data_IF_464539338057
#
_entry.id   IF_464539338057
#
_cell.length_a   1.000
_cell.length_b   1.000
_cell.length_c   1.000
_cell.angle_alpha   90.00
_cell.angle_beta   90.00
_cell.angle_gamma   90.00
#
_symmetry.space_group_name_H-M   'P 1'
#
loop_
_entity.id
_entity.type
_entity.pdbx_description
1 polymer ?
#
# COMPACT_ATOMS: atom_id res chain seq x y z
N UNK A 1 16.66 60.98 37.57
CA UNK A 1 16.23 59.69 36.55
C UNK A 1 15.66 58.32 37.39
N UNK A 2 14.77 58.02 36.81
CA UNK A 2 14.03 57.18 37.68
C UNK A 2 14.78 55.76 38.28
N UNK A 3 14.71 55.27 39.23
CA UNK A 3 14.94 54.14 39.45
C UNK A 3 13.91 52.68 39.03
N UNK A 4 14.26 51.53 38.72
CA UNK A 4 13.39 50.67 38.56
C UNK A 4 13.66 50.19 40.08
N UNK A 5 12.41 49.61 40.73
CA UNK A 5 12.69 48.20 41.19
C UNK A 5 10.92 47.82 41.31
N UNK A 6 10.73 46.85 40.58
CA UNK A 6 9.49 45.66 40.82
C UNK A 6 9.73 44.53 41.65
N UNK A 7 9.60 44.19 42.65
CA UNK A 7 9.57 42.93 43.45
C UNK A 7 8.46 41.98 42.87
N UNK A 8 9.10 40.46 42.72
CA UNK A 8 8.73 39.30 43.15
C UNK A 8 6.90 39.04 43.29
N UNK A 9 6.70 37.54 42.39
CA UNK A 9 5.93 36.79 42.91
C UNK A 9 4.48 36.70 43.74
N UNK A 10 3.42 36.02 42.50
CA UNK A 10 2.58 35.18 43.65
C UNK A 10 2.27 34.29 42.88
N UNK A 11 1.72 32.93 43.57
CA UNK A 11 1.61 31.49 43.17
C UNK A 11 0.13 31.79 43.31
N UNK A 12 -0.77 31.08 41.99
CA UNK A 12 -1.73 30.23 42.51
C UNK A 12 -2.54 29.74 41.10
N UNK A 13 -2.95 28.38 40.88
CA UNK A 13 -3.84 27.16 41.28
C UNK A 13 -4.73 27.77 39.88
N UNK A 14 -4.96 27.16 38.69
CA UNK A 14 -6.18 26.44 38.25
C UNK A 14 -5.85 24.53 38.41
N UNK A 15 -7.14 23.87 38.76
CA UNK A 15 -7.11 22.73 38.67
C UNK A 15 -8.14 22.40 37.45
N UNK A 16 -7.64 21.70 36.00
CA UNK A 16 -7.96 21.46 35.00
C UNK A 16 -8.41 19.59 35.59
N UNK A 17 -10.17 19.40 35.14
CA UNK A 17 -10.35 17.47 35.13
C UNK A 17 -10.02 16.83 34.34
N UNK A 18 -9.08 15.77 34.62
CA UNK A 18 -8.84 14.39 33.63
C UNK A 18 -10.04 14.00 33.36
N UNK A 19 -9.73 14.29 31.85
CA UNK A 19 -10.91 13.69 30.64
C UNK A 19 -10.34 12.22 30.82
N UNK A 20 -11.35 10.99 31.52
CA UNK A 20 -11.24 9.14 31.04
C UNK A 20 -11.15 8.87 29.98
N UNK A 21 -10.44 8.20 29.50
CA UNK A 21 -10.42 7.41 28.03
C UNK A 21 -11.72 6.58 28.47
N UNK A 22 -12.81 6.54 27.91
CA UNK A 22 -13.62 5.95 27.86
C UNK A 22 -13.96 4.78 25.97
N UNK A 23 -13.19 3.35 26.62
CA UNK A 23 -13.23 2.28 25.17
C UNK A 23 -14.52 2.27 25.43
N UNK A 24 -15.42 2.12 24.27
CA UNK A 24 -16.44 1.42 23.78
C UNK A 24 -16.64 1.38 22.61
N UNK A 25 -16.14 0.30 21.92
CA UNK A 25 -16.84 -0.62 21.27
C UNK A 25 -18.46 -0.39 20.30
N UNK A 26 -18.30 -0.68 19.00
CA UNK A 26 -19.48 -1.16 18.20
C UNK A 26 -18.49 -1.73 17.00
N UNK A 27 -18.75 -2.87 16.36
CA UNK A 27 -18.23 -3.71 15.33
C UNK A 27 -19.66 -3.25 14.49
N UNK A 28 -19.13 -3.00 13.36
CA UNK A 28 -19.20 -4.01 12.04
C UNK A 28 -18.70 -5.04 11.18
N UNK A 29 -18.35 -5.55 11.37
CA UNK A 29 -17.17 -6.56 10.47
C UNK A 29 -18.36 -6.69 8.88
N UNK A 30 -17.45 -6.53 8.11
CA UNK A 30 -17.67 -6.96 6.67
C UNK A 30 -16.37 -7.98 6.29
N UNK A 31 -16.89 -9.21 6.41
CA UNK A 31 -16.39 -10.43 6.21
C UNK A 31 -15.70 -10.27 4.30
N UNK A 32 -14.14 -9.71 4.48
CA UNK A 32 -13.86 -10.97 3.33
C UNK A 32 -13.42 -11.60 3.19
N UNK A 33 -14.44 -12.70 2.13
CA UNK A 33 -13.62 -14.14 1.63
C UNK A 33 -12.27 -13.86 0.91
N UNK A 34 -11.35 -14.29 1.15
CA UNK A 34 -10.01 -14.70 0.81
C UNK A 34 -10.21 -15.90 0.14
N UNK A 35 -10.31 -16.24 -0.86
CA UNK A 35 -10.02 -17.51 -1.38
C UNK A 35 -8.53 -18.54 -1.57
N UNK A 36 -8.51 -18.77 -0.55
CA UNK A 36 -7.39 -20.25 -0.64
C UNK A 36 -8.19 -21.40 -1.41
N UNK A 37 -7.75 -21.91 -2.42
CA UNK A 37 -7.98 -23.03 -3.20
C UNK A 37 -7.47 -24.28 -2.57
N UNK A 38 -9.05 -24.90 -1.73
CA UNK A 38 -7.90 -25.90 -1.31
C UNK A 38 -8.91 -27.31 -1.92
N UNK A 39 -7.64 -27.97 -2.07
CA UNK A 39 -8.12 -29.05 -3.09
C UNK A 39 -8.94 -30.14 -2.49
N UNK A 40 -10.11 -30.65 -3.38
CA UNK A 40 -11.08 -31.69 -2.64
C UNK A 40 -10.88 -33.17 -2.38
N UNK A 41 -10.90 -33.68 -1.50
CA UNK A 41 -10.85 -35.34 -1.41
C UNK A 41 -11.53 -35.97 -2.21
N UNK A 42 -10.99 -37.17 -2.53
CA UNK A 42 -11.61 -38.07 -3.80
C UNK A 42 -12.49 -39.17 -2.54
N UNK A 43 -14.02 -38.85 -2.95
CA UNK A 43 -14.74 -40.18 -2.12
C UNK A 43 -14.93 -41.26 -2.92
N UNK A 44 -14.40 -42.81 -2.28
CA UNK A 44 -14.34 -43.55 -2.49
C UNK A 44 -16.07 -43.96 -2.97
N UNK A 45 -16.67 -44.38 -3.67
CA UNK A 45 -18.41 -45.02 -4.13
C UNK A 45 -18.37 -46.36 -3.89
N UNK A 46 -19.39 -46.98 -3.25
CA UNK A 46 -19.86 -47.88 -3.16
C UNK A 46 -21.37 -48.22 -4.42
N UNK A 47 -21.91 -49.46 -4.78
CA UNK A 47 -22.07 -49.75 -5.89
C UNK A 47 -23.75 -49.91 -5.12
N UNK A 48 -25.12 -49.30 -5.83
CA UNK A 48 -26.02 -50.40 -5.82
C UNK A 48 -26.88 -49.85 -7.00
N UNK A 49 -26.88 -50.84 -8.12
CA UNK A 49 -27.92 -50.71 -9.56
C UNK A 49 -29.33 -49.89 -9.50
N UNK A 50 -29.31 -48.98 -10.64
CA UNK A 50 -30.24 -48.64 -11.07
C UNK A 50 -30.29 -48.11 -13.15
N UNK A 51 -31.03 -48.85 -13.63
CA UNK A 51 -31.49 -48.54 -15.19
C UNK A 51 -30.24 -47.78 -15.95
N UNK A 52 -29.86 -48.27 -16.97
CA UNK A 52 -29.23 -47.80 -18.44
C UNK A 52 -29.70 -45.91 -18.53
N UNK A 53 -28.94 -45.61 -18.16
CA UNK A 53 -29.04 -44.03 -18.56
C UNK A 53 -28.45 -44.18 -19.57
N UNK A 54 -28.85 -42.79 -20.30
CA UNK A 54 -28.50 -42.82 -21.82
C UNK A 54 -27.06 -42.17 -21.66
N UNK A 55 -26.20 -42.75 -22.49
CA UNK A 55 -24.75 -42.39 -22.25
C UNK A 55 -25.16 -40.49 -22.85
N UNK A 56 -25.07 -39.37 -22.21
CA UNK A 56 -24.68 -38.39 -22.66
C UNK A 56 -23.24 -38.09 -23.23
N UNK A 57 -23.35 -38.44 -24.49
CA UNK A 57 -21.67 -37.48 -24.88
C UNK A 57 -21.40 -36.68 -23.93
N UNK A 58 -20.85 -37.00 -22.93
CA UNK A 58 -19.92 -35.57 -22.55
C UNK A 58 -18.92 -34.91 -23.33
N UNK A 59 -19.15 -34.14 -24.63
CA UNK A 59 -18.52 -33.40 -25.08
C UNK A 59 -17.35 -32.88 -24.48
N UNK A 60 -16.18 -33.77 -25.09
CA UNK A 60 -14.98 -32.91 -24.32
C UNK A 60 -14.77 -31.61 -24.85
N UNK A 61 -15.24 -30.65 -23.69
CA UNK A 61 -14.96 -29.19 -24.31
C UNK A 61 -13.13 -29.05 -24.36
N UNK A 62 -13.10 -27.93 -25.56
CA UNK A 62 -11.68 -27.70 -25.61
C UNK A 62 -11.14 -27.31 -24.82
N UNK A 63 -9.88 -27.75 -23.79
CA UNK A 63 -8.95 -26.98 -22.95
C UNK A 63 -9.30 -25.40 -23.18
N UNK A 64 -8.83 -25.01 -24.68
CA UNK A 64 -9.10 -23.91 -25.15
C UNK A 64 -10.84 -23.02 -24.51
N UNK A 65 -11.28 -23.92 -24.95
CA UNK A 65 -12.99 -23.60 -24.79
C UNK A 65 -13.18 -23.49 -23.06
N UNK A 66 -12.57 -24.52 -22.27
CA UNK A 66 -12.89 -24.09 -21.00
C UNK A 66 -12.08 -22.63 -20.48
N UNK A 67 -10.69 -22.80 -20.46
CA UNK A 67 -9.52 -21.76 -20.26
C UNK A 67 -11.13 -20.20 -20.37
N UNK A 68 -11.39 -20.32 -22.06
CA UNK A 68 -12.44 -18.91 -22.41
C UNK A 68 -13.58 -18.97 -21.67
N UNK A 69 -14.17 -19.74 -21.09
CA UNK A 69 -15.42 -19.74 -20.38
C UNK A 69 -15.11 -19.14 -18.70
N UNK A 70 -13.83 -19.60 -18.42
CA UNK A 70 -13.15 -19.26 -16.88
C UNK A 70 -12.92 -18.05 -16.71
N UNK A 71 -11.96 -16.99 -18.18
CA UNK A 71 -12.27 -15.99 -18.05
C UNK A 71 -13.06 -15.21 -18.11
N UNK A 72 -14.22 -15.53 -18.23
CA UNK A 72 -15.18 -15.00 -19.17
C UNK A 72 -16.24 -14.86 -17.42
N UNK A 73 -16.14 -15.86 -17.25
CA UNK A 73 -17.07 -15.84 -15.44
C UNK A 73 -15.60 -15.02 -14.58
N UNK A 74 -14.78 -14.97 -14.67
CA UNK A 74 -13.50 -13.74 -13.98
C UNK A 74 -14.09 -12.36 -14.31
N UNK A 75 -14.21 -12.33 -15.20
CA UNK A 75 -14.38 -10.92 -15.69
C UNK A 75 -15.99 -10.23 -15.46
N UNK A 76 -17.08 -11.34 -15.63
CA UNK A 76 -18.17 -11.06 -14.89
C UNK A 76 -18.16 -10.95 -13.35
N UNK A 77 -17.54 -11.80 -12.62
CA UNK A 77 -17.32 -11.39 -11.33
C UNK A 77 -16.47 -10.27 -11.19
N UNK A 78 -15.65 -9.73 -11.40
CA UNK A 78 -15.32 -8.32 -11.31
C UNK A 78 -15.99 -7.11 -11.43
N UNK A 79 -16.54 -7.96 -12.96
CA UNK A 79 -17.54 -6.51 -13.34
C UNK A 79 -18.74 -6.22 -12.11
N UNK A 80 -19.03 -6.94 -11.09
CA UNK A 80 -20.13 -7.16 -10.22
C UNK A 80 -19.22 -6.32 -9.48
N UNK A 81 -18.60 -6.57 -8.78
CA UNK A 81 -17.20 -5.93 -7.54
C UNK A 81 -17.43 -4.38 -7.50
N UNK A 82 -16.78 -4.43 -8.80
CA UNK A 82 -16.41 -2.72 -9.33
C UNK A 82 -17.85 -1.89 -9.59
N UNK A 83 -19.16 -2.34 -9.41
CA UNK A 83 -19.75 -1.27 -9.49
C UNK A 83 -20.53 -0.76 -7.97
N UNK A 84 -19.89 -1.98 -6.85
CA UNK A 84 -20.67 -2.17 -5.24
C UNK A 84 -19.69 -1.52 -4.68
N UNK A 85 -18.14 -1.01 -5.09
CA UNK A 85 -17.16 -0.63 -4.95
C UNK A 85 -16.57 1.10 -5.20
N UNK A 86 -17.55 1.48 -6.25
CA UNK A 86 -16.97 3.16 -6.45
C UNK A 86 -17.65 3.92 -5.00
N UNK A 87 -17.51 4.79 -4.95
CA UNK A 87 -17.10 5.93 -5.36
C UNK A 87 -15.40 6.43 -5.82
N UNK A 88 -14.69 6.90 -6.43
CA UNK A 88 -13.92 7.29 -7.12
C UNK A 88 -13.92 9.19 -6.75
N UNK A 89 -15.32 9.86 -6.61
CA UNK A 89 -15.99 10.98 -6.85
C UNK A 89 -15.32 11.83 -5.35
N UNK A 90 -14.20 11.09 -4.37
CA UNK A 90 -13.48 11.58 -3.45
C UNK A 90 -11.92 11.90 -4.19
N UNK A 91 -11.74 10.81 -4.76
CA UNK A 91 -10.02 11.17 -4.86
C UNK A 91 -9.46 12.09 -5.71
N UNK A 92 -10.20 12.65 -6.58
CA UNK A 92 -10.11 13.49 -7.35
C UNK A 92 -10.39 14.98 -6.79
N UNK A 93 -11.01 14.86 -5.81
CA UNK A 93 -10.90 16.28 -4.69
C UNK A 93 -10.01 16.33 -3.35
N UNK A 94 -9.48 15.19 -3.48
CA UNK A 94 -8.48 15.43 -2.76
C UNK A 94 -6.95 15.84 -3.17
N UNK A 95 -6.91 15.23 -4.20
CA UNK A 95 -5.64 16.01 -4.83
C UNK A 95 -5.47 17.11 -5.90
N UNK A 96 -6.88 17.80 -6.02
CA UNK A 96 -6.90 19.01 -6.08
C UNK A 96 -7.27 20.11 -5.08
N UNK A 97 -7.44 19.52 -3.85
CA UNK A 97 -7.11 20.24 -2.59
C UNK A 97 -5.72 20.27 -2.59
N UNK A 98 -5.02 19.39 -2.76
CA UNK A 98 -3.58 19.61 -2.36
C UNK A 98 -3.10 20.07 -3.59
N UNK A 99 -3.32 20.63 -4.45
CA UNK A 99 -2.40 20.27 -5.71
C UNK A 99 -1.78 20.06 -6.44
N UNK A 100 -2.16 18.61 -7.04
CA UNK A 100 -1.39 17.63 -7.41
C UNK A 100 -2.06 17.69 -8.65
N UNK A 101 -1.38 16.82 -9.98
CA UNK A 101 -1.67 16.81 -11.05
C UNK A 101 -1.38 14.75 -11.16
N UNK A 102 -2.67 14.41 -11.58
CA UNK A 102 -2.33 12.93 -11.93
C UNK A 102 -1.95 12.71 -13.01
N UNK A 103 -0.52 11.97 -13.17
CA UNK A 103 0.03 11.16 -14.68
C UNK A 103 0.31 9.91 -14.18
N UNK A 104 -0.93 9.27 -15.08
CA UNK A 104 -0.96 8.47 -15.50
C UNK A 104 -1.18 7.32 -16.99
N UNK A 105 -1.05 6.40 -17.21
CA UNK A 105 -1.20 5.82 -18.28
C UNK A 105 -2.29 4.69 -18.50
N UNK A 106 -3.24 4.38 -19.52
CA UNK A 106 -4.40 3.19 -19.07
C UNK A 106 -3.62 2.22 -18.19
N UNK A 107 -2.26 1.67 -19.66
CA UNK A 107 -2.14 0.32 -19.65
C UNK A 107 -0.12 0.60 -19.24
N UNK A 108 0.03 0.96 -18.13
CA UNK A 108 0.90 1.58 -17.55
C UNK A 108 0.65 1.22 -16.11
N UNK A 109 1.49 0.43 -15.11
CA UNK A 109 1.14 0.36 -13.73
C UNK A 109 1.56 1.78 -12.77
N UNK A 110 2.70 2.15 -13.52
CA UNK A 110 3.19 3.20 -12.85
C UNK A 110 2.84 4.47 -13.21
N UNK A 111 2.56 5.12 -11.35
CA UNK A 111 1.69 6.32 -11.55
C UNK A 111 2.44 7.15 -10.88
N UNK A 112 2.27 8.42 -11.34
CA UNK A 112 3.08 10.16 -10.75
C UNK A 112 2.03 10.97 -10.46
N UNK A 113 2.42 11.29 -8.84
CA UNK A 113 1.38 12.40 -8.83
C UNK A 113 2.53 13.71 -9.23
N UNK A 114 2.07 14.58 -9.66
CA UNK A 114 3.41 15.82 -10.17
C UNK A 114 2.85 17.02 -8.95
N UNK A 115 3.47 18.00 -8.88
CA UNK A 115 3.15 19.40 -8.08
C UNK A 115 4.76 20.60 -8.15
N UNK A 116 4.08 21.82 -8.70
CA UNK A 116 4.96 22.82 -8.79
C UNK A 116 5.08 23.64 -7.42
N UNK A 117 5.87 24.07 -6.65
CA UNK A 117 5.79 25.01 -5.61
C UNK A 117 5.81 26.32 -6.03
N UNK A 118 5.75 27.69 -5.66
CA UNK A 118 6.32 28.95 -5.55
C UNK A 118 7.25 28.92 -5.94
N UNK A 119 8.04 28.47 -5.32
CA UNK A 119 10.03 28.82 -5.39
C UNK A 119 10.38 27.79 -6.79
N UNK A 120 9.59 27.30 -7.56
CA UNK A 120 9.94 26.64 -8.07
C UNK A 120 10.87 25.13 -8.80
N UNK A 121 10.37 24.35 -6.92
CA UNK A 121 10.71 23.01 -6.48
C UNK A 121 9.49 22.15 -7.58
N UNK A 122 10.25 21.34 -7.80
CA UNK A 122 9.02 20.35 -8.70
C UNK A 122 9.36 19.24 -7.64
N UNK A 123 8.06 18.31 -7.31
CA UNK A 123 7.85 17.43 -6.78
C UNK A 123 6.95 16.25 -7.04
N UNK A 124 7.33 15.16 -7.17
CA UNK A 124 7.52 14.23 -7.63
C UNK A 124 7.24 12.75 -6.74
N UNK A 125 5.66 11.83 -6.88
CA UNK A 125 5.48 10.95 -6.02
C UNK A 125 4.89 10.12 -7.01
N UNK A 126 5.78 8.83 -6.92
CA UNK A 126 5.76 7.87 -7.66
C UNK A 126 5.52 6.53 -6.78
N UNK A 127 4.95 5.57 -7.86
CA UNK A 127 4.22 4.60 -6.92
C UNK A 127 3.64 3.38 -7.97
N UNK A 128 3.71 2.51 -8.28
CA UNK A 128 3.54 0.82 -8.49
C UNK A 128 1.95 0.67 -7.62
N UNK A 129 0.51 0.76 -8.56
CA UNK A 129 -0.25 0.20 -7.53
C UNK A 129 -0.30 -1.71 -7.63
N UNK A 130 0.27 -1.90 -8.09
CA UNK A 130 0.68 -3.87 -8.42
C UNK A 130 1.46 -4.31 -6.97
N UNK A 131 2.51 -3.15 -6.76
CA UNK A 131 3.96 -3.61 -6.19
C UNK A 131 3.32 -3.37 -4.27
N UNK A 132 1.79 -3.50 -3.86
CA UNK A 132 1.39 -3.76 -3.03
C UNK A 132 2.37 -4.77 -1.91
N UNK A 133 3.07 -4.17 -0.35
CA UNK A 133 3.51 -5.07 -0.06
C UNK A 133 2.51 -5.42 1.51
N UNK A 134 1.92 -6.80 1.42
CA UNK A 134 1.21 -6.75 2.71
C UNK A 134 2.62 -7.38 3.27
N UNK A 135 2.67 -6.91 5.15
CA UNK A 135 3.17 -7.45 6.13
C UNK A 135 2.59 -8.73 6.45
N UNK A 136 3.25 -9.72 5.53
CA UNK A 136 3.58 -11.04 6.29
C UNK A 136 4.97 -10.89 6.98
N UNK A 137 5.21 -11.24 8.47
CA UNK A 137 6.26 -10.80 9.00
C UNK A 137 7.73 -11.49 8.67
N UNK A 138 7.73 -11.83 7.45
CA UNK A 138 8.24 -12.28 6.74
C UNK A 138 9.57 -11.19 5.66
N UNK A 139 10.06 -10.59 6.65
CA UNK A 139 11.22 -9.84 5.95
C UNK A 139 11.75 -10.71 5.25
N UNK A 140 12.65 -10.14 4.15
CA UNK A 140 13.84 -11.63 3.26
C UNK A 140 15.24 -11.45 4.11
N UNK A 141 15.40 -10.81 5.49
CA UNK A 141 16.27 -10.77 5.84
C UNK A 141 16.82 -11.63 7.57
N UNK A 142 16.65 -13.05 7.47
CA UNK A 142 16.88 -13.55 9.10
C UNK A 142 16.07 -14.62 9.13
N UNK A 143 16.00 -15.65 8.79
CA UNK A 143 16.43 -16.93 9.25
C UNK A 143 17.40 -17.25 9.76
N UNK A 144 17.99 -16.96 10.45
CA UNK A 144 19.09 -17.51 11.96
C UNK A 144 18.93 -17.24 13.12
N UNK A 145 18.90 -17.82 14.15
CA UNK A 145 19.13 -18.39 15.10
C UNK A 145 18.28 -17.85 16.63
N UNK A 146 17.61 -18.95 17.19
CA UNK A 146 17.50 -19.85 18.23
C UNK A 146 17.45 -20.76 18.23
N UNK A 147 18.15 -21.69 18.16
CA UNK A 147 18.08 -23.32 18.64
C UNK A 147 17.46 -23.80 19.68
N UNK A 148 16.82 -24.75 20.07
CA UNK A 148 16.64 -26.03 20.80
C UNK A 148 16.24 -25.54 22.37
N UNK A 149 14.98 -25.34 22.43
CA UNK A 149 14.80 -25.78 23.78
C UNK A 149 13.47 -26.86 24.07
N UNK A 150 13.17 -28.20 23.65
CA UNK A 150 12.45 -29.13 23.87
C UNK A 150 12.11 -29.00 25.15
N UNK A 151 11.28 -28.88 26.36
CA UNK A 151 10.61 -29.52 27.33
C UNK A 151 10.21 -28.71 28.06
N UNK A 152 8.29 -28.29 27.61
CA UNK A 152 7.54 -28.59 28.76
C UNK A 152 6.55 -28.72 27.96
N UNK A 153 5.87 -29.94 27.93
CA UNK A 153 4.57 -30.18 27.57
C UNK A 153 3.37 -29.99 28.71
N UNK A 154 2.56 -28.85 29.33
CA UNK A 154 1.15 -29.12 29.50
C UNK A 154 1.13 -27.32 29.77
N UNK A 155 -0.31 -27.05 29.05
CA UNK A 155 -1.15 -25.77 29.59
C UNK A 155 -1.00 -24.16 29.43
N UNK A 156 -1.19 -23.77 28.56
CA UNK A 156 -1.68 -22.95 28.00
C UNK A 156 -2.83 -22.90 26.63
N UNK A 157 -3.94 -23.48 26.66
CA UNK A 157 -4.86 -23.36 25.77
C UNK A 157 -5.30 -21.95 25.68
N UNK A 158 -4.36 -21.05 25.58
CA UNK A 158 -5.22 -19.83 25.53
C UNK A 158 -5.04 -19.51 23.88
N UNK A 159 -6.05 -19.49 22.95
CA UNK A 159 -6.45 -19.25 22.08
C UNK A 159 -5.90 -17.40 22.01
N UNK A 160 -4.51 -17.39 22.15
CA UNK A 160 -4.42 -16.18 21.43
C UNK A 160 -5.10 -16.31 20.27
N UNK A 161 -6.75 -15.75 19.61
CA UNK A 161 -7.03 -14.55 18.25
C UNK A 161 -5.70 -13.28 18.57
N UNK A 162 -4.89 -14.47 17.74
CA UNK A 162 -3.59 -13.40 16.81
C UNK A 162 -4.86 -13.05 16.29
N UNK A 163 -5.72 -11.94 16.31
CA UNK A 163 -6.25 -11.08 15.22
C UNK A 163 -4.96 -10.90 13.72
N UNK A 164 -4.83 -11.85 13.33
CA UNK A 164 -3.98 -11.49 11.80
C UNK A 164 -4.99 -10.19 11.87
N UNK A 165 -4.19 -9.32 12.15
CA UNK A 165 -4.47 -7.78 12.00
C UNK A 165 -4.02 -7.38 10.60
N UNK A 166 -4.75 -7.43 9.51
CA UNK A 166 -4.82 -7.61 8.36
C UNK A 166 -4.25 -6.46 7.88
N UNK A 167 -2.52 -6.37 7.76
CA UNK A 167 -1.89 -5.67 7.88
C UNK A 167 -2.37 -4.86 6.42
N UNK A 168 -3.15 -3.43 6.33
CA UNK A 168 -3.94 -3.20 5.20
C UNK A 168 -2.56 -2.93 4.23
N UNK A 169 -2.00 -3.53 3.18
CA UNK A 169 -0.96 -3.64 2.47
C UNK A 169 -0.16 -2.20 2.22
N UNK A 170 0.91 -1.80 2.60
CA UNK A 170 1.16 -0.71 2.71
C UNK A 170 2.09 -0.44 1.21
N UNK A 171 2.03 0.65 0.19
CA UNK A 171 2.31 1.06 -0.98
C UNK A 171 3.95 1.66 -0.90
N UNK A 172 4.79 0.73 -1.49
CA UNK A 172 6.46 1.62 -1.79
C UNK A 172 5.86 2.63 -2.53
N UNK A 173 6.72 4.32 -2.11
CA UNK A 173 6.48 5.36 -2.59
C UNK A 173 7.52 6.17 -2.57
N UNK A 174 8.31 6.45 -3.74
CA UNK A 174 9.34 7.65 -4.11
C UNK A 174 8.86 9.00 -4.36
N UNK A 175 9.21 9.38 -3.64
CA UNK A 175 9.03 10.74 -3.61
C UNK A 175 10.63 11.87 -4.62
N UNK A 176 10.42 12.79 -4.94
CA UNK A 176 11.63 13.42 -5.53
C UNK A 176 11.50 15.04 -4.93
N UNK A 177 11.81 15.49 -4.98
CA UNK A 177 11.77 16.92 -4.83
C UNK A 177 13.23 17.37 -5.48
N UNK A 178 13.04 18.26 -6.22
CA UNK A 178 14.06 18.95 -7.25
C UNK A 178 13.56 20.46 -6.95
N UNK A 179 14.85 20.78 -7.12
CA UNK A 179 14.83 22.31 -6.93
C UNK A 179 15.97 22.91 -8.01
N UNK A 180 15.66 23.67 -8.93
CA UNK A 180 16.33 24.09 -9.86
C UNK A 180 17.51 24.25 -10.07
N UNK A 181 18.63 23.60 -10.29
CA UNK A 181 20.32 23.94 -10.32
C UNK A 181 20.97 23.41 -8.72
N UNK A 182 20.23 23.01 -7.89
CA UNK A 182 20.61 22.65 -6.52
C UNK A 182 20.18 20.81 -6.40
N UNK A 183 19.79 20.17 -7.15
CA UNK A 183 19.59 18.56 -7.22
C UNK A 183 18.99 18.53 -6.91
N UNK A 184 18.61 16.86 -6.41
CA UNK A 184 17.06 16.15 -5.73
C UNK A 184 17.58 15.35 -4.75
N UNK A 185 16.27 15.48 -3.61
CA UNK A 185 16.05 14.50 -3.01
C UNK A 185 14.88 14.27 -3.35
N UNK A 186 15.37 12.47 -2.88
CA UNK A 186 15.01 11.35 -3.54
C UNK A 186 14.22 10.72 -1.48
N UNK A 187 13.40 10.52 -1.42
CA UNK A 187 12.70 9.69 -0.27
C UNK A 187 12.05 8.45 -0.71
N UNK A 188 12.82 7.94 -0.06
CA UNK A 188 11.72 6.46 -0.08
C UNK A 188 10.71 6.08 1.12
N UNK A 189 9.77 5.92 1.08
CA UNK A 189 8.66 5.84 2.09
C UNK A 189 7.41 4.46 1.72
N UNK A 190 6.71 4.53 2.82
CA UNK A 190 5.57 3.42 2.20
C UNK A 190 4.55 4.34 3.04
N UNK A 191 3.41 4.57 1.76
CA UNK A 191 2.09 4.92 1.42
C UNK A 191 1.34 4.14 2.74
N UNK A 192 0.73 4.33 3.30
CA UNK A 192 -0.37 3.92 4.57
C UNK A 192 -1.91 4.96 4.89
N UNK A 193 -2.50 3.94 5.35
CA UNK A 193 -3.90 5.34 5.27
C UNK A 193 -3.71 6.55 6.04
N UNK A 194 -2.83 6.49 7.18
CA UNK A 194 -2.75 7.77 7.86
C UNK A 194 -1.49 8.24 7.59
N UNK A 195 -0.53 7.98 7.07
CA UNK A 195 1.01 8.66 6.62
C UNK A 195 1.53 7.99 5.37
N UNK A 196 2.11 8.67 5.10
CA UNK A 196 3.89 8.41 4.81
C UNK A 196 4.95 8.15 5.25
N UNK A 197 5.40 6.69 5.56
CA UNK A 197 6.23 6.33 6.66
C UNK A 197 7.25 6.19 6.10
N UNK A 198 8.45 7.63 5.81
CA UNK A 198 9.75 7.58 5.75
C UNK A 198 11.02 5.97 6.04
N UNK A 199 11.07 5.71 4.85
CA UNK A 199 12.67 4.69 5.33
C UNK A 199 13.91 4.89 5.05
N UNK A 200 13.95 6.16 4.27
CA UNK A 200 15.66 6.44 3.68
C UNK A 200 15.29 7.85 3.07
N UNK A 201 16.12 8.53 3.28
CA UNK A 201 16.71 9.78 2.40
C UNK A 201 18.03 9.94 1.45
N UNK A 202 18.16 10.16 0.58
CA UNK A 202 18.96 10.24 -0.54
C UNK A 202 19.26 11.59 -0.76
N UNK A 203 20.12 12.00 -1.38
CA UNK A 203 20.41 13.43 -2.29
C UNK A 203 21.10 12.94 -3.33
N UNK A 204 20.76 13.63 -4.45
CA UNK A 204 21.53 13.13 -5.99
C UNK A 204 21.71 14.91 -5.95
N UNK A 205 23.62 15.19 -6.71
CA UNK A 205 23.79 16.31 -7.29
C UNK A 205 23.08 16.32 -8.31
N UNK A 206 23.22 15.45 -9.23
CA UNK A 206 22.57 15.38 -10.59
C UNK A 206 21.29 14.84 -10.51
N UNK A 207 20.06 15.68 -10.61
CA UNK A 207 18.88 15.29 -10.71
C UNK A 207 18.38 14.33 -12.11
N UNK A 208 19.16 14.15 -13.17
CA UNK A 208 19.35 13.59 -14.22
C UNK A 208 19.60 11.94 -14.27
N UNK A 209 20.06 11.90 -13.16
CA UNK A 209 20.46 10.52 -12.39
C UNK A 209 18.98 10.32 -11.09
N UNK A 210 18.78 10.89 -10.05
CA UNK A 210 17.69 10.77 -9.49
C UNK A 210 16.72 10.54 -10.80
N UNK A 211 16.27 10.97 -11.71
CA UNK A 211 14.61 10.98 -12.14
C UNK A 211 15.09 10.04 -13.55
N UNK A 212 15.46 9.47 -14.09
CA UNK A 212 15.72 8.95 -15.44
C UNK A 212 15.59 7.53 -15.13
N UNK A 213 14.53 7.09 -16.10
CA UNK A 213 14.48 5.03 -15.65
C UNK A 213 15.67 4.42 -17.04
N UNK A 214 16.66 5.55 -17.13
CA UNK A 214 17.67 4.75 -18.05
C UNK A 214 18.46 3.92 -17.52
N UNK A 215 19.01 2.90 -18.15
CA UNK A 215 19.41 1.38 -17.38
C UNK A 215 20.89 1.87 -16.79
N UNK A 216 21.43 3.24 -17.53
CA UNK A 216 22.53 3.49 -16.81
C UNK A 216 22.55 4.19 -15.64
N UNK A 217 21.76 5.37 -15.56
CA UNK A 217 20.71 6.08 -14.28
C UNK A 217 20.74 4.88 -13.06
N UNK A 218 19.80 3.93 -13.31
CA UNK A 218 19.75 3.07 -12.34
C UNK A 218 20.86 2.28 -11.69
N UNK A 219 21.81 1.78 -12.71
CA UNK A 219 23.55 1.03 -12.45
C UNK A 219 23.82 2.12 -11.78
N UNK A 220 23.71 3.36 -11.87
CA UNK A 220 24.40 4.61 -10.87
C UNK A 220 24.29 4.72 -9.70
N UNK A 221 22.91 4.92 -9.62
CA UNK A 221 21.77 4.87 -8.46
C UNK A 221 22.59 3.71 -7.42
N UNK A 222 22.52 2.50 -8.35
CA UNK A 222 23.12 1.38 -7.49
C UNK A 222 24.59 1.67 -6.23
N UNK A 223 25.28 2.20 -7.09
CA UNK A 223 26.43 3.20 -6.48
C UNK A 223 26.75 3.44 -5.65
N UNK A 224 25.74 4.58 -5.16
CA UNK A 224 24.83 5.76 -4.32
C UNK A 224 25.21 5.11 -3.43
N UNK A 225 25.52 5.92 -2.50
CA UNK A 225 25.02 5.82 -0.39
C UNK A 225 23.63 6.52 -0.48
N UNK A 226 22.88 5.24 0.01
CA UNK A 226 21.07 5.93 -0.03
C UNK A 226 21.11 6.53 1.35
N UNK A 227 21.99 6.75 2.02
CA UNK A 227 21.60 7.69 3.57
C UNK A 227 21.26 5.79 4.81
N UNK A 228 21.32 6.70 5.98
CA UNK A 228 21.16 5.87 6.90
C UNK A 228 19.85 5.35 6.73
N UNK A 229 18.99 4.36 7.42
CA UNK A 229 17.84 3.82 7.77
C UNK A 229 17.33 4.65 8.74
N UNK A 230 16.23 5.70 8.32
CA UNK A 230 15.59 6.78 8.40
C UNK A 230 15.60 6.27 10.40
N UNK A 231 14.81 5.77 10.70
CA UNK A 231 14.26 5.62 12.09
C UNK A 231 15.88 5.93 12.90
N UNK A 232 17.43 5.26 12.51
CA UNK A 232 18.09 5.90 13.23
C UNK A 232 18.89 7.38 13.04
N UNK A 233 18.08 8.07 12.86
CA UNK A 233 18.08 9.66 13.03
C UNK A 233 18.09 10.24 13.83
N UNK A 234 18.93 11.24 14.39
CA UNK A 234 17.72 12.12 15.56
C UNK A 234 16.62 11.68 15.40
N UNK A 235 15.49 12.01 16.14
CA UNK A 235 14.14 12.55 16.48
C UNK A 235 13.61 14.05 16.06
N UNK A 236 14.58 14.73 16.17
CA UNK A 236 14.14 16.22 16.06
C UNK A 236 14.35 16.74 14.26
N UNK A 237 15.47 15.45 13.73
CA UNK A 237 15.62 15.45 12.63
C UNK A 237 14.42 14.82 11.62
N UNK A 238 14.16 13.94 12.37
CA UNK A 238 12.63 13.09 11.75
C UNK A 238 11.72 13.80 12.06
N UNK A 239 10.88 14.29 13.04
CA UNK A 239 9.92 15.44 12.59
C UNK A 239 10.34 16.74 12.00
N UNK A 240 11.02 17.15 11.74
CA UNK A 240 11.60 17.91 10.90
C UNK A 240 11.05 17.60 9.11
N UNK A 241 11.21 16.31 8.87
CA UNK A 241 11.09 16.27 7.59
C UNK A 241 9.52 16.18 7.78
N UNK A 242 9.08 15.05 8.65
CA UNK A 242 7.68 15.09 8.55
C UNK A 242 6.78 16.19 8.18
N UNK A 243 7.13 17.38 8.98
CA UNK A 243 7.00 18.50 9.43
C UNK A 243 7.01 19.05 7.37
N UNK A 244 8.27 19.18 7.04
CA UNK A 244 8.29 19.76 5.94
C UNK A 244 7.63 19.11 4.32
N UNK A 245 7.55 17.98 4.78
CA UNK A 245 6.77 17.04 3.68
C UNK A 245 4.86 17.52 3.88
N UNK A 246 4.08 17.90 5.24
CA UNK A 246 3.30 18.34 5.21
C UNK A 246 3.15 19.80 4.92
N UNK A 247 4.26 20.47 4.87
CA UNK A 247 4.26 21.60 4.13
C UNK A 247 3.97 22.02 2.92
N UNK A 248 4.11 20.61 2.35
CA UNK A 248 4.39 21.03 0.71
C UNK A 248 2.80 20.02 0.35
N UNK A 249 2.39 19.72 1.26
CA UNK A 249 0.73 18.79 0.92
C UNK A 249 1.14 17.79 0.68
N UNK A 250 2.42 16.75 1.60
CA UNK A 250 2.35 15.33 1.39
C UNK A 250 2.31 14.85 2.89
N UNK A 251 0.80 14.87 3.33
CA UNK A 251 0.63 14.00 4.10
C UNK A 251 -0.30 12.49 4.36
N UNK A 252 -1.30 12.77 5.35
CA UNK A 252 -2.03 11.58 5.69
C UNK A 252 -3.15 11.08 4.65
N UNK A 253 -3.73 12.56 3.92
CA UNK A 253 -4.56 12.26 3.34
C UNK A 253 -4.47 12.24 1.39
N UNK A 254 -2.68 12.18 1.53
CA UNK A 254 -2.08 11.74 0.26
C UNK A 254 -1.99 10.26 0.09
N UNK A 255 -1.30 9.84 1.28
CA UNK A 255 -1.25 8.46 1.61
C UNK A 255 -2.82 7.09 1.36
N UNK A 256 -3.86 8.26 2.15
CA UNK A 256 -4.85 7.27 1.75
C UNK A 256 -5.43 7.43 0.03
N UNK A 257 -5.20 8.70 -0.55
CA UNK A 257 -4.88 8.53 -1.93
C UNK A 257 -4.46 7.41 -2.68
N UNK A 258 -3.08 7.23 -2.35
CA UNK A 258 -2.61 6.47 -3.01
C UNK A 258 -2.75 5.10 -2.77
N UNK A 259 -2.76 4.59 -1.53
CA UNK A 259 -3.83 3.49 -0.90
C UNK A 259 -5.11 3.37 -1.88
N UNK A 260 -5.94 4.16 -1.68
CA UNK A 260 -7.33 4.20 -2.46
C UNK A 260 -7.57 3.70 -3.97
N UNK A 261 -6.60 4.73 -4.72
CA UNK A 261 -6.37 4.81 -5.90
C UNK A 261 -5.97 3.72 -7.00
N UNK A 262 -4.86 3.28 -5.84
CA UNK A 262 -4.45 1.79 -6.36
C UNK A 262 -4.97 0.85 -6.62
N UNK A 263 -5.88 0.59 -5.44
CA UNK A 263 -7.36 -0.63 -5.70
C UNK A 263 -8.04 -0.50 -7.09
N UNK A 264 -8.17 0.70 -7.08
CA UNK A 264 -8.97 1.25 -8.07
C UNK A 264 -7.97 0.97 -9.60
N UNK A 265 -7.02 1.49 -9.51
CA UNK A 265 -6.13 1.30 -10.79
C UNK A 265 -5.30 -0.25 -11.10
N UNK A 266 -5.27 -0.58 -10.49
CA UNK A 266 -4.89 -2.42 -10.22
C UNK A 266 -6.41 -3.38 -10.76
N UNK A 267 -7.50 -2.82 -10.03
CA UNK A 267 -8.18 -3.84 -10.51
C UNK A 267 -8.93 -3.22 -12.20
N UNK A 268 -8.94 -2.22 -12.85
CA UNK A 268 -8.69 -2.19 -14.27
C UNK A 268 -7.47 -2.48 -15.32
N UNK A 269 -6.39 -2.32 -14.29
CA UNK A 269 -5.56 -3.07 -15.05
C UNK A 269 -5.63 -5.36 -15.34
N UNK A 270 -5.72 -5.17 -14.41
CA UNK A 270 -6.45 -6.63 -14.41
C UNK A 270 -7.28 -7.14 -14.83
N UNK A 271 -8.32 -6.38 -15.15
CA UNK A 271 -9.72 -6.66 -15.77
C UNK A 271 -9.25 -6.42 -17.43
N UNK A 272 -8.56 -5.58 -17.55
CA UNK A 272 -8.01 -5.65 -19.04
C UNK A 272 -7.12 -7.17 -19.35
N UNK A 273 -6.22 -7.14 -19.25
CA UNK A 273 -5.62 -8.00 -18.61
C UNK A 273 -6.05 -9.43 -19.00
N UNK A 274 -7.07 -9.83 -18.10
CA UNK A 274 -8.25 -10.67 -18.53
C UNK A 274 -8.66 -11.17 -19.41
N UNK A 275 -8.88 -9.55 -20.24
CA UNK A 275 -10.29 -9.55 -21.87
C UNK A 275 -8.73 -9.68 -22.86
N UNK A 276 -7.44 -9.40 -22.48
CA UNK A 276 -6.49 -9.73 -23.46
C UNK A 276 -5.90 -11.26 -23.51
N UNK A 277 -6.12 -11.55 -22.73
CA UNK A 277 -5.33 -12.94 -22.64
C UNK A 277 -7.36 -13.84 -22.72
N UNK A 278 -8.28 -13.45 -23.03
CA UNK A 278 -9.22 -14.07 -23.21
C UNK A 278 -9.67 -13.87 -25.30
N UNK A 279 -9.24 -12.48 -25.63
CA UNK A 279 -8.91 -12.00 -26.82
C UNK A 279 -8.42 -13.00 -27.52
N UNK A 280 -6.75 -13.28 -27.10
CA UNK A 280 -5.88 -14.03 -27.60
C UNK A 280 -6.47 -15.50 -27.90
N UNK A 281 -7.11 -16.11 -26.40
CA UNK A 281 -7.59 -17.93 -27.11
C UNK A 281 -9.13 -17.58 -27.78
N UNK A 282 -9.76 -16.59 -28.16
CA UNK A 282 -10.63 -16.68 -28.97
C UNK A 282 -10.46 -16.15 -30.38
N UNK A 283 -8.88 -15.71 -30.61
CA UNK A 283 -8.64 -15.51 -32.17
C UNK A 283 -8.25 -16.76 -32.73
#
# INVERSE_FOLDING_TARGET
MSTRMFLRAATRAAKGPRAQIGSILRQQAMVCNVRAFSAMPVVAAKHAGGKVSKKEKRTQISPRDELVSILNDELSFEDSQAKEEEPTSGLVEILDAHGFELIELPDVDNVTLKKTTEDGTEILVKFVPSDVNSYTGESAYGEEEFSEEFENEKELEEESEMEEDFNEGYLPTKIYITKPGKGTVVIDANSEPENLAIEQVTFFKDSAIALSDDALAEQTRKSIYWGPPFQNLDHRLQDAYYTYLESVGLDGEIGEFICSYSKVKENHLYRKSLEDVKKFFES
#
